data_IF_801026380654
#
_entry.id   IF_801026380654
#
_cell.length_a   1.000
_cell.length_b   1.000
_cell.length_c   1.000
_cell.angle_alpha   90.00
_cell.angle_beta   90.00
_cell.angle_gamma   90.00
#
_symmetry.space_group_name_H-M   'P 1'
#
loop_
_entity.id
_entity.type
_entity.pdbx_description
1 polymer ?
#
# COMPACT_ATOMS: atom_id res chain seq x y z
N UNK A 1 69.69 10.42 -67.00
CA UNK A 1 70.91 10.24 -66.43
C UNK A 1 71.13 10.86 -65.19
N UNK A 2 71.89 10.43 -64.33
CA UNK A 2 72.21 10.48 -63.12
C UNK A 2 71.11 10.59 -61.57
N UNK A 3 70.79 10.00 -60.81
CA UNK A 3 71.29 9.11 -59.77
C UNK A 3 71.70 10.55 -58.59
N UNK A 4 71.13 10.83 -57.16
CA UNK A 4 70.75 10.08 -56.36
C UNK A 4 69.98 10.65 -55.33
N UNK A 5 69.51 9.53 -54.00
CA UNK A 5 68.92 10.04 -52.93
C UNK A 5 68.93 11.50 -52.01
N UNK A 6 67.74 11.25 -51.35
CA UNK A 6 68.14 11.06 -49.59
C UNK A 6 66.51 11.19 -48.96
N UNK A 7 66.15 10.51 -48.05
CA UNK A 7 65.09 9.86 -47.35
C UNK A 7 64.89 11.40 -46.06
N UNK A 8 63.39 11.16 -46.06
CA UNK A 8 62.51 10.73 -44.98
C UNK A 8 61.24 10.65 -44.68
N UNK A 9 60.80 9.45 -44.43
CA UNK A 9 59.72 9.76 -44.02
C UNK A 9 58.30 10.20 -44.29
N UNK A 10 56.96 9.65 -43.78
CA UNK A 10 56.34 8.15 -43.20
C UNK A 10 54.93 8.53 -43.76
N UNK A 11 53.80 7.17 -43.91
CA UNK A 11 52.58 7.37 -43.89
C UNK A 11 52.52 6.85 -45.37
N UNK A 12 51.63 5.18 -45.40
CA UNK A 12 50.77 4.85 -46.04
C UNK A 12 50.61 3.52 -46.09
N UNK A 13 49.61 3.03 -45.03
CA UNK A 13 48.69 2.10 -45.98
C UNK A 13 47.22 1.01 -45.13
N UNK A 14 46.56 1.62 -45.89
CA UNK A 14 45.26 0.76 -45.51
C UNK A 14 44.95 -0.68 -46.06
N UNK A 15 44.50 -1.47 -45.31
CA UNK A 15 43.71 -2.79 -45.46
C UNK A 15 44.60 -4.06 -45.11
N UNK A 16 43.96 -5.21 -45.08
CA UNK A 16 42.60 -5.55 -44.21
C UNK A 16 43.22 -7.19 -44.40
N UNK A 17 43.23 -7.95 -43.25
CA UNK A 17 42.46 -9.58 -42.83
C UNK A 17 42.53 -9.60 -41.59
N UNK A 18 41.36 -10.20 -40.29
CA UNK A 18 40.89 -11.64 -41.05
C UNK A 18 39.72 -11.64 -40.31
N UNK A 19 38.47 -12.39 -40.62
CA UNK A 19 37.21 -12.50 -40.39
C UNK A 19 36.51 -13.57 -38.73
N UNK A 20 35.93 -12.97 -38.22
CA UNK A 20 34.66 -14.35 -37.76
C UNK A 20 34.96 -14.72 -36.58
N UNK A 21 33.82 -14.02 -35.57
CA UNK A 21 33.19 -14.55 -34.48
C UNK A 21 31.67 -14.38 -34.22
N UNK A 22 31.52 -12.72 -34.24
CA UNK A 22 30.15 -11.87 -33.71
C UNK A 22 29.17 -12.44 -34.55
N UNK A 23 29.16 -13.16 -35.64
CA UNK A 23 28.22 -13.61 -36.24
C UNK A 23 27.05 -14.81 -35.75
N UNK A 24 28.08 -15.34 -35.31
CA UNK A 24 27.58 -16.75 -34.13
C UNK A 24 27.04 -16.53 -33.30
N UNK A 25 27.29 -15.57 -32.50
CA UNK A 25 26.06 -15.46 -30.96
C UNK A 25 25.35 -14.35 -31.33
N UNK A 26 25.22 -13.63 -32.54
CA UNK A 26 23.43 -12.73 -32.42
C UNK A 26 22.40 -13.87 -33.38
N UNK A 27 22.83 -15.05 -34.19
CA UNK A 27 22.26 -15.76 -34.52
C UNK A 27 22.12 -16.80 -33.31
N UNK A 28 22.56 -17.30 -32.57
CA UNK A 28 22.48 -18.45 -31.44
C UNK A 28 21.31 -17.63 -30.05
N UNK A 29 21.41 -16.23 -30.23
CA UNK A 29 20.55 -15.45 -29.61
C UNK A 29 19.11 -15.02 -30.06
N UNK A 30 19.00 -15.00 -31.56
CA UNK A 30 18.06 -14.70 -32.21
C UNK A 30 16.90 -16.60 -32.48
N UNK A 31 17.80 -17.44 -32.50
CA UNK A 31 17.17 -19.11 -32.51
C UNK A 31 16.81 -19.19 -31.26
N UNK A 32 17.49 -18.89 -29.73
CA UNK A 32 17.02 -18.87 -28.75
C UNK A 32 15.82 -18.22 -28.09
N UNK A 33 15.73 -17.38 -28.59
CA UNK A 33 14.46 -16.29 -28.60
C UNK A 33 13.02 -17.01 -29.41
N UNK A 34 13.66 -17.26 -30.45
CA UNK A 34 12.51 -17.80 -31.50
C UNK A 34 11.86 -19.28 -30.61
N UNK A 35 12.87 -19.78 -30.53
CA UNK A 35 11.87 -21.34 -29.58
C UNK A 35 11.42 -20.83 -28.36
N UNK A 36 11.02 -19.75 -27.50
CA UNK A 36 10.72 -19.75 -26.53
C UNK A 36 9.50 -18.89 -26.70
N UNK A 37 9.41 -18.20 -27.53
CA UNK A 37 8.18 -17.60 -27.90
C UNK A 37 7.26 -18.57 -29.16
N UNK A 38 7.62 -19.31 -29.58
CA UNK A 38 6.99 -20.80 -30.21
C UNK A 38 6.58 -21.31 -29.16
N UNK A 39 6.99 -21.87 -27.68
CA UNK A 39 6.59 -22.65 -26.68
C UNK A 39 5.63 -22.06 -26.08
N UNK A 40 5.54 -20.32 -25.71
CA UNK A 40 4.02 -19.82 -25.40
C UNK A 40 3.14 -19.69 -26.36
N UNK A 41 3.73 -19.91 -27.50
CA UNK A 41 2.47 -19.73 -28.49
C UNK A 41 1.60 -21.24 -28.52
N UNK A 42 2.32 -22.78 -28.16
CA UNK A 42 2.27 -23.68 -28.52
C UNK A 42 1.41 -23.71 -26.91
N UNK A 43 1.51 -23.36 -25.94
CA UNK A 43 1.17 -23.53 -24.94
C UNK A 43 -0.13 -22.81 -24.80
N UNK A 44 -0.41 -21.61 -25.53
CA UNK A 44 -1.57 -21.13 -25.42
C UNK A 44 -2.77 -21.55 -26.31
N UNK A 45 -2.37 -22.37 -27.32
CA UNK A 45 -3.34 -23.48 -27.63
C UNK A 45 -3.65 -24.48 -27.17
N UNK A 46 -2.99 -25.14 -26.55
CA UNK A 46 -3.61 -25.94 -24.96
C UNK A 46 -4.86 -25.53 -24.44
N UNK A 47 -3.78 -24.29 -23.78
CA UNK A 47 -5.07 -24.04 -22.60
C UNK A 47 -6.47 -23.32 -23.15
N UNK A 48 -6.31 -22.84 -24.60
CA UNK A 48 -7.44 -22.58 -25.72
C UNK A 48 -8.81 -23.80 -25.15
N UNK A 49 -8.60 -25.17 -25.40
CA UNK A 49 -9.16 -26.31 -25.62
C UNK A 49 -9.63 -26.51 -24.15
N UNK A 50 -9.69 -26.08 -23.13
CA UNK A 50 -9.57 -26.41 -21.72
C UNK A 50 -10.23 -25.60 -20.56
N UNK A 51 -10.59 -24.60 -21.18
CA UNK A 51 -11.76 -23.36 -20.40
C UNK A 51 -13.16 -23.82 -20.70
N UNK A 52 -13.78 -25.06 -19.96
CA UNK A 52 -15.30 -24.57 -19.98
C UNK A 52 -15.62 -23.39 -19.42
N UNK A 53 -16.78 -23.14 -20.44
CA UNK A 53 -17.26 -21.80 -19.86
C UNK A 53 -17.80 -21.35 -19.11
N UNK A 54 -17.05 -20.39 -18.55
CA UNK A 54 -16.59 -19.64 -17.26
C UNK A 54 -17.72 -18.44 -17.45
N UNK A 55 -18.85 -18.59 -17.96
CA UNK A 55 -20.11 -17.15 -17.96
C UNK A 55 -20.47 -16.30 -17.19
N UNK A 56 -19.74 -16.86 -15.52
CA UNK A 56 -20.15 -16.63 -14.28
C UNK A 56 -18.85 -15.92 -13.72
N UNK A 57 -17.88 -16.29 -13.76
CA UNK A 57 -16.76 -15.91 -13.26
C UNK A 57 -15.65 -14.67 -13.44
N UNK A 58 -16.43 -13.72 -14.54
CA UNK A 58 -15.21 -12.50 -15.01
C UNK A 58 -16.09 -11.44 -14.42
N UNK A 59 -16.41 -10.44 -13.68
CA UNK A 59 -16.74 -9.77 -13.07
C UNK A 59 -15.16 -8.66 -13.27
N UNK A 60 -15.45 -7.88 -14.32
CA UNK A 60 -13.68 -6.75 -14.42
C UNK A 60 -13.48 -6.10 -13.36
N UNK A 61 -12.48 -6.42 -12.30
CA UNK A 61 -11.87 -5.69 -10.95
C UNK A 61 -12.42 -4.31 -11.18
N UNK A 62 -11.94 -3.72 -12.45
CA UNK A 62 -12.11 -2.42 -12.87
C UNK A 62 -13.49 -1.66 -13.06
N UNK A 63 -14.15 -2.55 -12.84
CA UNK A 63 -15.75 -1.90 -12.97
C UNK A 63 -16.07 -1.54 -11.15
N UNK A 64 -15.46 -2.30 -10.40
CA UNK A 64 -15.83 -2.15 -9.13
C UNK A 64 -15.13 -0.82 -8.33
N UNK A 65 -13.95 -0.74 -8.78
CA UNK A 65 -13.33 0.72 -8.27
C UNK A 65 -14.61 1.76 -8.42
N UNK A 66 -14.97 2.19 -9.11
CA UNK A 66 -16.02 2.75 -9.02
C UNK A 66 -16.71 3.26 -7.90
N UNK A 67 -17.25 2.17 -7.23
CA UNK A 67 -18.62 1.83 -6.27
C UNK A 67 -18.02 2.16 -5.09
N UNK A 68 -16.80 2.18 -4.16
CA UNK A 68 -16.47 2.51 -3.29
C UNK A 68 -16.26 3.89 -3.19
N UNK A 69 -16.82 4.74 -2.15
CA UNK A 69 -16.51 6.29 -1.71
C UNK A 69 -15.30 6.15 -1.79
N UNK A 70 -14.95 7.09 -2.99
CA UNK A 70 -13.33 7.47 -2.73
C UNK A 70 -12.92 7.87 -1.40
N UNK A 71 -13.18 8.37 -1.26
CA UNK A 71 -12.92 8.84 0.87
C UNK A 71 -13.84 8.09 1.81
N UNK A 72 -13.09 7.13 2.06
CA UNK A 72 -13.23 6.07 3.00
C UNK A 72 -12.19 5.83 4.06
N UNK A 73 -11.62 6.10 5.22
CA UNK A 73 -10.65 5.81 5.82
C UNK A 73 -10.60 3.80 6.67
N UNK A 74 -11.84 3.31 7.04
CA UNK A 74 -11.95 2.10 7.63
C UNK A 74 -13.25 1.37 7.28
N UNK A 75 -13.03 0.73 6.56
CA UNK A 75 -13.82 -0.63 6.37
C UNK A 75 -14.68 -1.83 7.70
N UNK A 76 -15.97 -0.92 8.44
CA UNK A 76 -16.05 -2.47 9.38
C UNK A 76 -16.98 -3.58 8.41
N UNK A 77 -16.52 -4.61 8.47
CA UNK A 77 -17.58 -5.82 7.81
C UNK A 77 -18.23 -6.75 8.54
N UNK A 78 -19.61 -6.82 8.44
CA UNK A 78 -20.60 -7.47 9.26
C UNK A 78 -20.90 -8.97 9.03
N UNK A 79 -21.08 -9.97 9.58
CA UNK A 79 -21.35 -11.47 8.65
C UNK A 79 -22.75 -10.97 8.30
N UNK A 80 -23.25 -12.04 7.22
CA UNK A 80 -24.61 -12.02 6.41
C UNK A 80 -25.94 -11.75 7.40
N UNK A 81 -25.67 -12.78 8.49
CA UNK A 81 -26.95 -13.17 9.48
C UNK A 81 -26.58 -12.11 10.71
N UNK A 82 -25.83 -10.92 10.30
CA UNK A 82 -26.04 -10.06 11.44
C UNK A 82 -27.56 -9.31 12.04
N UNK A 83 -27.95 -8.88 13.11
CA UNK A 83 -28.54 -8.29 13.87
C UNK A 83 -29.22 -6.88 13.36
N UNK A 84 -30.26 -6.81 12.62
CA UNK A 84 -30.45 -5.38 11.82
C UNK A 84 -30.09 -4.09 13.01
N UNK A 85 -31.13 -4.17 13.92
CA UNK A 85 -31.16 -3.53 15.59
C UNK A 85 -29.64 -3.56 15.75
N UNK A 86 -28.77 -4.43 16.30
CA UNK A 86 -27.64 -4.19 16.57
C UNK A 86 -26.67 -3.34 15.25
N UNK A 87 -27.07 -3.55 14.21
CA UNK A 87 -26.09 -2.48 13.36
C UNK A 87 -26.79 -1.06 13.31
N UNK A 88 -27.88 -1.11 13.48
CA UNK A 88 -28.37 0.70 13.84
C UNK A 88 -28.10 1.14 15.12
N UNK A 89 -28.17 0.45 15.72
CA UNK A 89 -27.36 0.93 17.30
C UNK A 89 -26.13 1.07 17.10
N UNK A 90 -25.18 0.60 16.83
CA UNK A 90 -24.11 0.68 16.45
C UNK A 90 -23.69 1.98 15.63
N UNK A 91 -24.31 1.88 13.98
CA UNK A 91 -24.35 2.90 13.66
C UNK A 91 -24.65 4.11 13.78
N UNK A 92 -25.82 4.43 14.76
CA UNK A 92 -26.20 6.17 16.23
C UNK A 92 -24.71 5.59 16.99
N UNK A 93 -24.20 4.86 17.42
CA UNK A 93 -23.25 5.09 18.51
C UNK A 93 -22.10 5.63 17.67
N UNK A 94 -21.99 5.08 16.77
CA UNK A 94 -20.78 5.84 15.55
C UNK A 94 -20.78 7.25 15.09
N UNK A 95 -22.10 7.89 15.02
CA UNK A 95 -22.31 8.71 14.58
C UNK A 95 -22.61 9.98 15.45
N UNK A 96 -23.26 9.64 16.92
CA UNK A 96 -23.65 10.26 17.75
C UNK A 96 -22.02 11.14 18.20
N UNK A 97 -22.20 12.20 18.35
CA UNK A 97 -20.98 12.70 19.16
C UNK A 97 -20.49 12.74 20.44
N UNK A 98 -19.35 13.27 20.94
CA UNK A 98 -18.78 12.66 22.51
C UNK A 98 -19.83 14.05 23.26
N UNK A 99 -20.28 13.25 24.20
CA UNK A 99 -19.82 12.27 25.26
C UNK A 99 -19.98 10.68 25.20
N UNK A 100 -21.87 10.46 24.11
CA UNK A 100 -22.41 9.43 24.35
C UNK A 100 -21.98 8.44 23.17
N UNK A 101 -21.28 9.42 21.70
CA UNK A 101 -20.70 8.05 20.73
C UNK A 101 -19.08 8.84 20.46
N UNK A 102 -19.11 8.65 19.31
CA UNK A 102 -17.16 8.79 18.66
C UNK A 102 -17.84 10.14 18.02
N UNK A 103 -18.59 10.65 17.16
CA UNK A 103 -18.57 11.49 16.22
C UNK A 103 -18.05 11.38 15.34
N UNK A 104 -18.10 10.27 14.75
CA UNK A 104 -17.46 9.49 13.10
C UNK A 104 -18.66 9.55 12.24
N UNK A 105 -18.74 10.02 10.66
CA UNK A 105 -19.52 9.64 9.68
C UNK A 105 -18.69 8.27 9.22
N UNK A 106 -20.56 7.67 8.95
CA UNK A 106 -20.41 6.49 8.88
C UNK A 106 -21.58 6.07 7.49
N UNK A 107 -20.90 5.69 6.08
CA UNK A 107 -22.21 5.54 5.52
C UNK A 107 -22.26 3.80 5.43
N UNK A 108 -23.45 2.95 5.41
CA UNK A 108 -23.65 1.62 4.85
C UNK A 108 -23.67 0.94 3.72
N UNK A 109 -23.41 -0.05 3.34
CA UNK A 109 -23.70 -0.61 2.17
C UNK A 109 -23.95 -1.76 2.08
N UNK A 110 -24.84 -2.47 1.03
CA UNK A 110 -24.67 -4.04 1.78
C UNK A 110 -24.08 -4.34 0.15
N UNK A 111 -23.45 -5.31 -0.06
CA UNK A 111 -22.55 -6.03 -0.92
C UNK A 111 -23.35 -7.04 -1.98
N UNK A 112 -24.29 -6.50 -2.92
CA UNK A 112 -24.47 -7.89 -3.36
C UNK A 112 -24.37 -9.49 -4.23
N UNK A 113 -22.88 -9.40 -4.04
CA UNK A 113 -22.53 -10.12 -4.40
C UNK A 113 -21.65 -11.17 -2.96
N UNK A 114 -21.53 -10.62 -2.23
CA UNK A 114 -21.42 -11.47 -0.89
C UNK A 114 -22.48 -11.47 0.45
N UNK A 115 -23.47 -10.53 0.26
CA UNK A 115 -24.59 -10.40 0.71
C UNK A 115 -24.80 -9.85 1.92
N UNK A 116 -23.47 -9.21 2.30
CA UNK A 116 -22.83 -8.62 3.40
C UNK A 116 -23.12 -7.20 3.42
N UNK A 117 -23.38 -6.94 4.27
CA UNK A 117 -23.20 -5.22 5.17
C UNK A 117 -21.97 -4.71 5.62
N UNK A 118 -21.48 -3.89 5.21
CA UNK A 118 -20.36 -2.98 5.43
C UNK A 118 -20.58 -1.69 5.81
N UNK A 119 -19.76 -0.78 6.85
CA UNK A 119 -19.48 0.27 7.09
C UNK A 119 -18.52 0.42 6.90
N UNK A 120 -18.64 2.10 5.94
CA UNK A 120 -17.47 2.86 5.57
C UNK A 120 -17.45 3.74 6.33
N UNK A 121 -16.48 3.57 6.81
CA UNK A 121 -16.34 5.09 8.41
C UNK A 121 -14.93 6.08 7.79
N UNK A 122 -15.50 7.04 8.17
CA UNK A 122 -14.43 8.76 7.99
C UNK A 122 -15.03 8.68 9.39
N UNK A 123 -13.90 9.88 9.81
CA UNK A 123 -13.57 10.91 10.92
C UNK A 123 -13.70 12.62 9.99
N UNK A 124 -14.18 13.53 10.63
CA UNK A 124 -14.44 14.68 10.37
C UNK A 124 -12.97 15.32 11.45
N UNK A 125 -12.98 16.85 10.67
CA UNK A 125 -11.10 17.10 11.58
C UNK A 125 -11.15 17.14 13.01
N UNK A 126 -12.32 18.05 13.68
CA UNK A 126 -12.65 17.61 14.91
C UNK A 126 -11.96 16.48 15.81
N UNK A 127 -12.40 15.23 15.19
CA UNK A 127 -12.65 14.11 15.68
C UNK A 127 -10.95 13.69 15.58
N UNK A 128 -10.30 13.94 14.31
CA UNK A 128 -9.09 13.59 14.24
C UNK A 128 -8.44 14.22 15.20
N UNK A 129 -8.24 15.74 15.33
CA UNK A 129 -7.12 16.75 16.23
C UNK A 129 -7.60 16.20 17.81
N UNK A 130 -8.61 16.19 17.96
CA UNK A 130 -9.04 15.33 19.32
C UNK A 130 -8.44 14.19 19.40
N UNK A 131 -7.86 12.89 18.77
CA UNK A 131 -7.66 11.58 18.72
C UNK A 131 -6.34 11.71 18.63
N UNK A 132 -5.83 12.56 17.48
CA UNK A 132 -4.24 12.72 17.32
C UNK A 132 -3.42 13.62 18.83
N UNK A 133 -3.89 14.22 18.97
CA UNK A 133 -3.78 15.23 20.65
C UNK A 133 -3.72 14.20 21.76
N UNK A 134 -4.62 13.29 21.99
CA UNK A 134 -4.77 12.55 22.78
C UNK A 134 -3.82 11.35 22.37
N UNK A 135 -3.63 11.17 21.53
CA UNK A 135 -2.66 9.91 20.77
C UNK A 135 -1.17 10.45 21.26
N UNK A 136 -1.05 11.30 21.03
CA UNK A 136 0.52 12.52 21.26
C UNK A 136 1.44 11.94 19.93
N UNK A 137 0.38 12.03 18.86
CA UNK A 137 1.46 11.35 17.55
C UNK A 137 2.14 13.05 17.20
N UNK A 138 3.74 12.15 16.65
CA UNK A 138 4.82 12.80 16.15
C UNK A 138 4.28 13.26 15.30
N UNK A 139 4.43 14.44 14.98
CA UNK A 139 4.42 15.45 13.72
C UNK A 139 5.56 16.57 13.55
N UNK A 140 6.06 16.34 12.49
CA UNK A 140 6.74 17.19 12.01
C UNK A 140 6.87 18.72 11.82
N UNK A 141 7.39 19.78 12.79
CA UNK A 141 7.28 21.55 12.32
C UNK A 141 7.40 21.77 11.08
N UNK A 142 6.70 22.69 10.46
CA UNK A 142 7.36 23.22 9.06
C UNK A 142 8.70 23.79 9.32
N UNK A 143 9.51 23.67 8.17
CA UNK A 143 10.78 23.64 8.04
C UNK A 143 11.51 25.41 8.55
N UNK A 144 10.28 26.37 8.06
CA UNK A 144 10.50 27.72 9.37
C UNK A 144 10.48 27.59 10.31
N UNK A 145 10.34 26.62 11.14
CA UNK A 145 10.34 26.57 12.71
C UNK A 145 11.31 25.68 12.98
N UNK A 146 12.27 25.02 12.21
CA UNK A 146 13.49 24.24 12.39
C UNK A 146 13.18 22.98 12.10
N UNK A 147 11.90 22.21 11.70
CA UNK A 147 11.58 21.01 11.02
C UNK A 147 11.51 20.21 12.21
N UNK A 148 11.95 20.31 13.56
CA UNK A 148 11.90 19.25 14.60
C UNK A 148 10.70 18.45 14.43
N UNK A 149 10.60 17.43 14.75
CA UNK A 149 9.13 16.32 15.43
C UNK A 149 8.84 16.98 17.07
N UNK A 150 7.54 17.09 16.88
CA UNK A 150 6.78 17.82 18.04
C UNK A 150 5.66 16.61 18.39
N UNK A 151 4.93 16.37 19.48
CA UNK A 151 3.86 15.78 19.82
C UNK A 151 2.73 16.84 19.20
N UNK A 152 1.62 16.63 18.34
CA UNK A 152 0.88 17.59 18.14
C UNK A 152 -0.40 17.90 19.01
N UNK A 153 -0.27 18.87 18.49
CA UNK A 153 -1.58 19.84 19.92
C UNK A 153 -2.23 20.60 18.68
N UNK A 154 -3.56 20.63 19.16
CA UNK A 154 -4.42 21.03 18.06
C UNK A 154 -4.45 22.47 18.22
N UNK A 155 -4.04 23.21 19.44
CA UNK A 155 -4.09 24.63 19.43
C UNK A 155 -2.67 25.36 18.35
N UNK A 156 -1.94 24.38 18.27
CA UNK A 156 -0.39 24.83 17.54
C UNK A 156 -0.17 24.09 15.83
N UNK A 157 -1.69 23.67 15.48
CA UNK A 157 -1.99 23.22 14.06
C UNK A 157 -1.05 23.34 12.79
N UNK A 158 -1.50 24.88 13.38
CA UNK A 158 -0.59 25.75 12.06
C UNK A 158 0.86 25.51 11.83
N UNK A 159 1.18 25.06 12.91
CA UNK A 159 2.96 25.41 13.09
C UNK A 159 3.54 23.88 12.58
N UNK A 160 2.88 22.41 11.86
CA UNK A 160 3.15 21.23 11.83
C UNK A 160 3.29 21.35 9.76
N UNK A 161 4.02 21.00 9.48
CA UNK A 161 4.04 20.74 8.34
C UNK A 161 2.71 19.77 7.56
N UNK A 162 2.48 20.11 6.45
CA UNK A 162 1.78 19.76 5.71
C UNK A 162 2.06 18.99 4.55
N UNK A 163 1.46 17.92 4.24
CA UNK A 163 1.98 16.72 2.95
C UNK A 163 0.69 17.07 1.62
N UNK A 164 1.14 16.71 0.66
CA UNK A 164 0.43 16.69 -0.59
C UNK A 164 -0.16 15.72 -0.69
N UNK A 165 -1.68 15.84 -0.80
CA UNK A 165 -2.37 14.50 -1.00
C UNK A 165 -2.70 13.90 -2.39
N UNK A 166 -2.54 13.16 -2.66
CA UNK A 166 -3.01 12.27 -3.88
C UNK A 166 -3.12 13.46 -5.53
N UNK A 167 -4.11 14.12 -4.52
CA UNK A 167 -5.15 15.44 -5.71
C UNK A 167 -4.54 16.93 -5.12
N UNK A 168 -3.54 16.99 -4.72
CA UNK A 168 -2.13 17.99 -4.92
C UNK A 168 -2.90 19.13 -4.03
N UNK A 169 -4.00 18.62 -2.95
CA UNK A 169 -4.51 19.51 -1.67
C UNK A 169 -3.49 19.35 -0.66
N UNK A 170 -3.49 20.23 0.61
CA UNK A 170 -2.44 20.32 1.66
C UNK A 170 -3.47 19.25 2.73
N UNK A 171 -2.79 18.64 3.21
CA UNK A 171 -2.94 18.28 3.99
C UNK A 171 -2.40 17.93 5.42
N UNK A 172 -2.81 17.83 6.78
CA UNK A 172 -2.17 18.01 7.66
C UNK A 172 -1.76 16.52 8.20
N UNK A 173 -2.87 15.15 7.98
CA UNK A 173 -2.59 14.19 8.26
C UNK A 173 -2.12 13.44 6.93
N UNK A 174 -1.70 12.25 7.41
CA UNK A 174 -1.41 11.53 5.70
C UNK A 174 -2.11 10.56 5.82
N UNK A 175 -2.83 9.56 4.81
CA UNK A 175 -4.16 8.21 4.77
C UNK A 175 -3.46 7.22 6.20
N UNK A 176 -2.29 6.98 6.25
CA UNK A 176 -1.95 5.99 7.26
C UNK A 176 -2.29 6.59 8.57
N UNK A 177 -1.92 7.66 8.59
CA UNK A 177 -1.73 8.58 10.13
C UNK A 177 -3.85 8.83 10.29
N UNK A 178 -4.41 9.09 9.34
CA UNK A 178 -5.83 9.17 9.48
C UNK A 178 -6.72 8.01 9.84
N UNK A 179 -6.35 6.48 8.77
CA UNK A 179 -6.57 5.00 8.99
C UNK A 179 -6.66 5.14 10.39
N UNK A 180 -5.09 4.97 11.44
CA UNK A 180 -4.77 4.77 12.55
C UNK A 180 -5.65 5.37 13.73
N UNK A 181 -5.43 6.79 12.94
CA UNK A 181 -6.20 7.45 14.33
C UNK A 181 -8.29 6.90 14.19
N UNK A 182 -8.51 6.68 13.11
CA UNK A 182 -10.21 6.25 13.06
C UNK A 182 -10.15 5.10 13.85
N UNK A 183 -9.43 4.30 13.80
CA UNK A 183 -9.12 2.54 14.28
C UNK A 183 -8.95 2.85 15.71
N UNK A 184 -7.75 3.95 16.39
CA UNK A 184 -7.92 3.81 17.63
C UNK A 184 -8.82 4.51 18.43
N UNK A 185 -10.15 5.55 17.81
CA UNK A 185 -11.59 5.87 18.25
C UNK A 185 -12.17 4.83 17.81
N UNK A 186 -12.42 4.12 17.19
CA UNK A 186 -13.59 2.88 16.82
C UNK A 186 -12.99 1.96 18.31
N UNK A 187 -11.93 1.68 18.17
CA UNK A 187 -10.93 0.35 19.47
C UNK A 187 -11.34 1.03 20.99
N UNK A 188 -11.40 2.81 20.52
CA UNK A 188 -11.85 3.33 22.19
C UNK A 188 -13.18 3.49 22.07
N UNK A 189 -14.14 2.54 21.52
CA UNK A 189 -15.39 2.61 22.23
C UNK A 189 -15.74 1.99 23.33
N UNK A 190 -15.85 2.18 24.28
CA UNK A 190 -16.36 1.83 25.78
C UNK A 190 -18.15 1.27 26.15
N UNK A 191 -18.45 0.83 26.62
CA UNK A 191 -19.56 -0.17 27.36
C UNK A 191 -20.04 1.18 28.00
N UNK A 192 -20.96 1.91 28.34
CA UNK A 192 -21.53 2.19 29.30
C UNK A 192 -22.65 1.45 29.92
N UNK A 193 -22.94 2.15 31.19
CA UNK A 193 -24.41 1.77 32.10
C UNK A 193 -25.59 1.49 30.92
N UNK A 194 -25.88 2.48 30.13
CA UNK A 194 -26.65 2.60 29.07
C UNK A 194 -26.56 2.10 28.00
N UNK A 195 -25.89 1.76 27.68
CA UNK A 195 -25.25 0.89 26.30
C UNK A 195 -25.69 -0.63 27.12
N UNK A 196 -25.46 -1.02 27.90
CA UNK A 196 -25.64 -2.39 28.39
C UNK A 196 -27.15 -2.75 28.14
N UNK A 197 -27.74 -1.63 28.44
CA UNK A 197 -29.39 -1.78 28.87
C UNK A 197 -30.05 -1.93 27.51
N UNK A 198 -29.74 -1.01 26.43
CA UNK A 198 -29.74 -1.13 25.80
C UNK A 198 -29.42 -2.39 24.47
N UNK A 199 -28.61 -2.69 24.30
CA UNK A 199 -28.11 -3.98 24.00
C UNK A 199 -28.62 -5.36 24.34
N UNK A 200 -29.65 -5.30 25.75
CA UNK A 200 -30.04 -6.68 25.90
C UNK A 200 -29.47 -8.55 26.14
N UNK A 201 -28.60 -7.75 26.54
CA UNK A 201 -27.01 -9.27 25.91
C UNK A 201 -27.01 -9.51 24.61
N UNK A 202 -26.98 -9.35 23.80
CA UNK A 202 -26.64 -9.52 22.57
C UNK A 202 -25.00 -9.25 22.35
N UNK A 203 -24.57 -8.53 22.98
CA UNK A 203 -23.27 -8.03 22.84
C UNK A 203 -22.00 -8.70 23.83
N UNK A 204 -22.72 -9.06 24.44
CA UNK A 204 -21.90 -10.02 25.97
C UNK A 204 -21.17 -9.05 26.86
N UNK A 205 -20.78 -7.92 26.31
CA UNK A 205 -19.75 -6.57 27.28
C UNK A 205 -20.43 -6.29 28.34
N UNK A 206 -19.05 -6.27 29.28
CA UNK A 206 -19.35 -5.80 30.41
C UNK A 206 -18.98 -4.32 30.36
N UNK A 207 -19.24 -3.54 31.48
CA UNK A 207 -19.08 -2.10 31.57
C UNK A 207 -17.65 -1.55 31.59
N UNK A 208 -17.18 -0.75 31.06
CA UNK A 208 -15.77 -0.43 30.22
C UNK A 208 -14.61 -1.12 29.76
N UNK A 209 -15.71 -2.69 29.09
CA UNK A 209 -15.23 -3.09 27.86
C UNK A 209 -15.11 -2.75 26.68
N UNK A 210 -14.19 -2.90 25.63
CA UNK A 210 -14.31 -2.37 24.28
C UNK A 210 -15.77 -2.96 23.18
N UNK A 211 -16.69 -2.08 22.65
CA UNK A 211 -17.55 -2.92 22.07
C UNK A 211 -17.10 -3.78 20.65
N UNK A 212 -16.15 -2.58 20.07
CA UNK A 212 -15.41 -3.27 18.87
C UNK A 212 -15.05 -4.68 18.77
N UNK A 213 -13.97 -4.88 20.29
CA UNK A 213 -12.67 -5.75 20.05
C UNK A 213 -14.26 -7.36 20.60
N UNK A 214 -15.20 -6.90 21.51
CA UNK A 214 -16.00 -7.51 22.09
C UNK A 214 -16.87 -7.86 21.30
N UNK A 215 -17.18 -7.17 19.78
CA UNK A 215 -18.14 -7.79 18.84
C UNK A 215 -17.43 -8.50 17.86
N UNK A 216 -15.99 -8.27 17.61
CA UNK A 216 -15.37 -9.20 16.84
C UNK A 216 -14.77 -10.61 17.41
N UNK A 217 -15.06 -10.57 18.78
CA UNK A 217 -14.91 -11.90 19.55
C UNK A 217 -16.29 -12.84 19.62
N UNK A 218 -17.50 -12.23 19.35
CA UNK A 218 -18.33 -12.61 19.45
C UNK A 218 -19.15 -13.28 17.54
N UNK A 219 -17.97 -12.03 16.87
CA UNK A 219 -18.20 -12.70 15.76
C UNK A 219 -19.71 -11.59 14.95
N UNK A 220 -19.78 -11.02 15.62
CA UNK A 220 -20.44 -9.85 15.33
C UNK A 220 -20.42 -9.35 13.95
N UNK A 221 -18.88 -8.44 14.45
CA UNK A 221 -18.06 -8.15 13.43
C UNK A 221 -17.34 -9.01 12.93
N UNK A 222 -17.20 -9.10 11.84
CA UNK A 222 -16.23 -10.23 10.62
C UNK A 222 -14.47 -9.27 10.93
N UNK A 223 -14.62 -8.65 10.32
CA UNK A 223 -13.48 -7.53 10.27
C UNK A 223 -13.58 -6.38 10.34
N UNK A 224 -12.44 -5.33 10.61
CA UNK A 224 -12.31 -4.20 10.54
C UNK A 224 -10.57 -3.50 9.97
N UNK A 225 -10.73 -3.32 8.91
CA UNK A 225 -9.55 -2.75 8.07
C UNK A 225 -9.59 -1.32 7.41
N UNK A 226 -8.16 -0.83 7.08
CA UNK A 226 -7.98 0.55 6.92
C UNK A 226 -8.42 -0.04 5.24
N UNK A 227 -9.00 1.30 4.21
CA UNK A 227 -9.20 0.74 2.99
C UNK A 227 -7.66 1.83 2.47
N UNK A 228 -7.27 0.83 1.31
CA UNK A 228 -5.88 1.90 0.86
C UNK A 228 -6.70 2.62 -0.44
N UNK A 229 -5.71 3.80 -0.60
CA UNK A 229 -5.43 4.68 -1.53
C UNK A 229 -4.90 3.99 -2.66
N UNK A 230 -5.69 4.60 -3.95
CA UNK A 230 -5.19 3.40 -5.26
C UNK A 230 -4.80 3.96 -5.78
N UNK A 231 -4.51 5.76 -5.89
CA UNK A 231 -3.54 6.29 -6.57
C UNK A 231 -2.34 6.49 -6.31
N UNK A 232 -1.79 6.62 -4.20
CA UNK A 232 -1.10 6.39 -3.74
C UNK A 232 -0.22 5.05 -4.44
N UNK A 233 -0.54 4.04 -4.14
CA UNK A 233 -0.61 2.68 -4.51
C UNK A 233 0.32 2.94 -5.92
N UNK A 234 -0.48 2.85 -6.63
CA UNK A 234 0.11 3.33 -8.42
C UNK A 234 1.30 3.92 -8.60
N UNK A 235 1.47 5.12 -7.45
CA UNK A 235 2.71 6.16 -7.49
C UNK A 235 3.73 5.12 -6.82
N UNK A 236 3.77 4.68 -5.91
CA UNK A 236 4.88 3.61 -4.93
C UNK A 236 4.78 2.55 -6.06
N UNK A 237 4.37 2.02 -6.51
CA UNK A 237 4.45 0.64 -7.37
C UNK A 237 5.42 1.30 -8.85
N UNK A 238 5.11 2.57 -9.34
CA UNK A 238 6.00 2.65 -10.19
C UNK A 238 7.19 3.77 -10.01
N UNK A 239 7.67 3.82 -8.76
CA UNK A 239 8.64 4.91 -8.13
C UNK A 239 9.72 3.46 -7.15
N UNK A 240 8.84 2.81 -6.70
CA UNK A 240 10.01 1.51 -5.89
C UNK A 240 9.88 0.23 -6.84
N UNK A 241 8.74 -0.48 -7.13
CA UNK A 241 8.52 -1.82 -7.53
C UNK A 241 9.11 -2.24 -8.91
N UNK A 242 8.98 -1.30 -9.45
CA UNK A 242 9.41 -1.46 -11.22
C UNK A 242 10.93 -0.86 -11.73
N UNK A 243 11.57 -0.21 -10.13
CA UNK A 243 12.85 0.26 -10.29
C UNK A 243 14.24 -0.35 -9.54
N UNK A 244 14.49 -1.54 -10.06
CA UNK A 244 15.08 -2.49 -9.44
C UNK A 244 16.31 -1.85 -8.80
N UNK A 245 17.48 -0.48 -9.70
CA UNK A 245 18.08 -0.46 -8.93
C UNK A 245 18.39 0.83 -8.24
N UNK A 246 16.93 1.50 -8.41
CA UNK A 246 17.29 2.85 -7.45
C UNK A 246 17.11 2.80 -6.20
N UNK A 247 17.56 3.26 -4.99
CA UNK A 247 17.44 3.49 -3.85
C UNK A 247 15.87 3.03 -3.59
N UNK A 248 15.62 1.94 -2.41
CA UNK A 248 14.12 1.86 -1.89
C UNK A 248 14.11 3.05 -1.39
N UNK A 249 12.63 4.12 -1.60
CA UNK A 249 12.12 5.25 -1.38
C UNK A 249 11.36 4.71 0.26
N UNK A 250 12.22 4.65 1.35
CA UNK A 250 11.82 4.07 2.84
C UNK A 250 10.79 5.05 3.65
N UNK A 251 10.83 6.41 3.04
CA UNK A 251 9.70 7.28 3.54
C UNK A 251 8.31 7.49 3.06
N UNK A 252 8.09 7.46 1.65
CA UNK A 252 7.54 7.06 1.25
C UNK A 252 6.66 5.47 1.71
N UNK A 253 7.31 4.58 1.72
CA UNK A 253 7.12 3.15 2.23
C UNK A 253 6.52 3.34 4.07
N UNK A 254 6.98 4.33 4.39
CA UNK A 254 6.67 4.40 5.87
C UNK A 254 5.63 5.48 6.23
N UNK A 255 5.54 6.53 5.27
CA UNK A 255 4.48 7.36 5.05
C UNK A 255 3.33 6.29 4.48
N UNK A 256 2.94 5.35 3.94
CA UNK A 256 1.65 4.74 3.36
C UNK A 256 1.35 3.71 3.96
N UNK A 257 2.57 2.60 4.23
CA UNK A 257 2.22 1.10 4.99
C UNK A 257 2.47 1.35 6.42
N UNK A 258 3.54 2.74 6.70
CA UNK A 258 3.78 2.54 8.40
C UNK A 258 5.35 2.26 8.57
N UNK A 259 5.74 3.09 9.68
CA UNK A 259 7.20 2.70 10.29
C UNK A 259 7.70 1.16 10.02
N UNK A 260 6.51 -0.18 10.75
CA UNK A 260 7.00 -1.58 11.04
C UNK A 260 7.43 -1.98 9.40
N UNK A 261 6.09 -1.63 8.25
CA UNK A 261 6.83 -2.30 6.72
C UNK A 261 7.91 -1.89 6.69
N UNK A 262 8.00 -0.42 6.36
CA UNK A 262 8.89 0.23 5.71
C UNK A 262 9.99 0.19 6.82
N UNK A 263 10.32 -0.48 7.78
CA UNK A 263 11.70 -1.16 8.37
C UNK A 263 11.96 -2.78 7.91
N UNK A 264 10.98 -3.05 7.93
CA UNK A 264 11.03 -4.52 7.36
C UNK A 264 11.65 -4.47 5.91
N UNK A 265 11.13 -3.81 4.80
CA UNK A 265 12.09 -3.42 3.48
C UNK A 265 13.27 -2.48 3.25
N UNK A 266 13.63 -2.03 4.22
CA UNK A 266 14.88 -1.51 4.90
C UNK A 266 15.94 -2.40 5.34
N UNK A 267 15.56 -3.16 6.03
CA UNK A 267 16.54 -4.75 6.40
C UNK A 267 16.64 -5.57 5.49
N UNK A 268 15.50 -5.45 4.87
CA UNK A 268 15.66 -6.69 3.11
C UNK A 268 16.52 -5.98 2.33
N UNK A 269 16.28 -4.86 2.14
CA UNK A 269 17.73 -4.27 1.63
C UNK A 269 18.83 -4.16 1.66
N UNK A 270 19.09 -3.93 3.34
CA UNK A 270 20.45 -4.08 3.72
C UNK A 270 20.81 -5.51 3.22
N UNK A 271 19.92 -6.54 3.85
CA UNK A 271 20.64 -7.89 4.11
C UNK A 271 20.96 -8.23 2.39
N UNK A 272 20.04 -8.26 1.32
CA UNK A 272 20.41 -7.99 0.05
C UNK A 272 21.82 -7.65 -0.12
N UNK A 273 21.91 -6.44 -0.15
CA UNK A 273 23.39 -5.41 -0.34
C UNK A 273 24.51 -6.43 0.47
N UNK A 274 24.17 -7.08 1.45
CA UNK A 274 24.92 -7.37 2.75
C UNK A 274 25.47 -8.79 1.71
N UNK A 275 24.55 -9.99 1.27
CA UNK A 275 24.71 -11.11 0.27
C UNK A 275 25.57 -10.94 -0.79
N UNK A 276 25.38 -9.36 -1.17
CA UNK A 276 26.37 -9.56 -2.55
C UNK A 276 27.93 -10.04 -2.74
N UNK A 277 28.34 -9.62 -1.32
CA UNK A 277 30.26 -10.13 -1.41
C UNK A 277 30.17 -11.36 -1.43
N UNK A 278 29.35 -11.78 -0.28
CA UNK A 278 29.48 -13.63 -0.52
C UNK A 278 29.20 -14.32 -1.64
N UNK A 279 28.08 -13.54 -2.45
CA UNK A 279 28.08 -13.78 -3.47
C UNK A 279 29.08 -13.70 -4.80
N UNK A 280 29.78 -13.03 -4.83
CA UNK A 280 30.71 -12.89 -5.74
C UNK A 280 31.82 -12.96 -5.05
N UNK A 281 32.63 -13.35 -3.68
CA UNK A 281 33.04 -14.64 -3.33
C UNK A 281 33.26 -16.10 -3.79
N UNK A 282 32.05 -16.61 -3.59
CA UNK A 282 31.26 -17.79 -3.84
C UNK A 282 31.48 -18.16 -5.46
N UNK A 283 31.55 -17.10 -6.05
CA UNK A 283 30.98 -17.13 -7.69
C UNK A 283 32.62 -16.92 -8.34
N UNK A 284 33.70 -16.48 -7.93
CA UNK A 284 35.01 -16.49 -7.93
C UNK A 284 35.58 -17.83 -7.45
N UNK A 285 35.42 -18.29 -6.57
CA UNK A 285 35.77 -19.63 -5.78
C UNK A 285 35.36 -20.86 -6.99
N UNK A 286 33.87 -20.64 -7.45
CA UNK A 286 33.50 -21.78 -7.65
C UNK A 286 34.12 -21.30 -9.63
N UNK A 287 34.55 -20.46 -9.90
CA UNK A 287 34.56 -20.51 -11.83
C UNK A 287 36.14 -20.65 -11.87
N UNK A 288 36.66 -20.43 -10.70
CA UNK A 288 38.14 -20.28 -10.45
C UNK A 288 39.07 -22.11 -10.12
#
# INVERSE_FOLDING_TARGET
GIIEDVHQESECDTGNEEYGDESNLESNLRRRKGKIISCVENASRLIRRRVPCAGHLMTPRRLWLNKIPTQCDVVIEFPEDAPDDALRWLLNKIKTSPPEGLGLSAMVRAHDSTKRTAFYVTAPMNVLFKAAEEARLPKRLRTDLGGALKEFTKRESHCFAQTKDSEGANTLFTSQERQWLVLQVLQGLRAGVSDLKALQGRAQVEEGQSIVAAWQELGLITQVFPLHETSALQQLQSSWVRKFFAPQPLDDIAAYFGVKVALYFAWLGHYTCALCVPAVLGTILYAG
#
